data_IF_707471251271
#
_entry.id   IF_707471251271
#
_cell.length_a   1.000
_cell.length_b   1.000
_cell.length_c   1.000
_cell.angle_alpha   90.00
_cell.angle_beta   90.00
_cell.angle_gamma   90.00
#
_symmetry.space_group_name_H-M   'P 1'
#
loop_
_entity.id
_entity.type
_entity.pdbx_description
1 polymer ?
#
# COMPACT_ATOMS: atom_id res chain seq x y z
N UNK A 1 -1.99 2.90 -11.44
CA UNK A 1 -0.77 2.68 -11.28
C UNK A 1 0.06 4.08 -10.67
N UNK A 2 -0.42 4.46 -10.99
CA UNK A 2 -0.06 5.94 -10.94
C UNK A 2 -0.55 6.78 -9.28
N UNK A 3 0.09 6.86 -8.40
CA UNK A 3 -0.33 7.24 -7.20
C UNK A 3 -1.11 8.56 -7.18
N UNK A 4 -1.21 9.69 -7.59
CA UNK A 4 -2.56 10.26 -8.02
C UNK A 4 -3.67 9.63 -8.20
N UNK A 5 -4.09 9.08 -8.80
CA UNK A 5 -5.17 8.32 -9.59
C UNK A 5 -5.34 7.51 -8.33
N UNK A 6 -4.64 6.72 -8.02
CA UNK A 6 -5.14 6.04 -6.85
C UNK A 6 -5.33 6.74 -5.27
N UNK A 7 -4.63 7.78 -5.19
CA UNK A 7 -4.93 8.28 -4.08
C UNK A 7 -6.52 9.00 -3.79
N UNK A 8 -6.92 9.11 -5.11
CA UNK A 8 -7.75 9.68 -5.58
C UNK A 8 -9.04 8.96 -5.20
N UNK A 9 -8.51 7.34 -5.88
CA UNK A 9 -9.97 6.37 -6.13
C UNK A 9 -9.81 5.72 -4.73
N UNK A 10 -9.06 5.86 -3.69
CA UNK A 10 -9.08 5.17 -2.50
C UNK A 10 -9.92 6.02 -1.26
N UNK A 11 -9.54 7.11 -1.78
CA UNK A 11 -10.11 8.20 -0.51
C UNK A 11 -11.82 8.38 -1.11
N UNK A 12 -12.50 8.25 -2.56
CA UNK A 12 -13.60 8.26 -2.85
C UNK A 12 -14.21 7.20 -2.38
N UNK A 13 -13.21 5.59 -2.91
CA UNK A 13 -13.79 4.22 -2.12
C UNK A 13 -14.29 4.52 -0.70
N UNK A 14 -13.52 5.23 0.22
CA UNK A 14 -13.57 5.59 1.21
C UNK A 14 -14.97 6.09 2.55
N UNK A 15 -15.07 7.26 1.02
CA UNK A 15 -16.45 7.57 1.09
C UNK A 15 -17.43 6.69 1.10
N UNK A 16 -17.81 5.94 0.48
CA UNK A 16 -18.25 4.86 0.20
C UNK A 16 -17.94 3.49 0.66
N UNK A 17 -17.64 3.27 1.34
CA UNK A 17 -17.65 2.25 2.55
C UNK A 17 -17.79 1.65 3.59
N UNK A 18 -18.80 0.49 3.72
CA UNK A 18 -19.43 -0.10 4.49
C UNK A 18 -18.50 -0.31 5.96
N UNK A 19 -19.63 -0.27 6.86
CA UNK A 19 -18.23 -0.49 8.00
C UNK A 19 -17.60 -1.58 8.59
N UNK A 20 -18.60 -2.20 7.64
CA UNK A 20 -17.24 -3.83 8.24
C UNK A 20 -17.14 -4.77 6.30
N UNK A 21 -16.88 -3.43 5.79
CA UNK A 21 -16.20 -3.62 3.94
C UNK A 21 -14.51 -3.31 4.08
N UNK A 22 -14.16 -3.80 2.60
CA UNK A 22 -12.85 -3.48 3.04
C UNK A 22 -12.57 -3.03 1.33
N UNK A 23 -11.07 -2.39 1.02
CA UNK A 23 -11.03 -1.85 -0.44
C UNK A 23 -9.67 -2.91 -0.41
N UNK A 24 -9.44 -3.44 -1.46
CA UNK A 24 -8.08 -4.19 -1.91
C UNK A 24 -7.41 -3.51 -2.78
N UNK A 25 -5.95 -3.03 -2.78
CA UNK A 25 -5.16 -2.13 -3.70
C UNK A 25 -4.38 -3.22 -4.33
N UNK A 26 -4.21 -3.06 -5.66
CA UNK A 26 -2.61 -3.43 -6.05
C UNK A 26 -1.74 -2.91 -6.00
N UNK A 27 -0.22 -4.24 -6.82
CA UNK A 27 0.65 -3.53 -6.67
C UNK A 27 1.37 -2.73 -5.38
N UNK A 28 1.28 -2.96 -4.33
CA UNK A 28 1.67 -2.24 -3.12
C UNK A 28 3.06 -2.61 -2.93
N UNK A 29 3.63 -3.41 -3.67
CA UNK A 29 4.89 -3.89 -3.12
C UNK A 29 5.93 -4.09 -4.55
N UNK A 30 6.65 -3.36 -4.88
CA UNK A 30 7.39 -3.81 -5.94
C UNK A 30 8.45 -4.55 -5.85
N UNK A 31 8.44 -5.39 -6.61
CA UNK A 31 9.62 -6.37 -6.29
C UNK A 31 11.36 -5.52 -6.50
N UNK A 32 11.14 -4.35 -7.49
CA UNK A 32 12.43 -3.79 -7.27
C UNK A 32 12.37 -2.56 -8.11
N UNK A 33 13.07 -1.77 -7.61
CA UNK A 33 12.87 0.17 -8.65
C UNK A 33 12.61 0.12 -9.84
N UNK A 34 12.44 -1.06 -10.77
CA UNK A 34 12.45 -0.64 -11.69
C UNK A 34 10.78 -0.51 -12.45
N UNK A 35 10.07 -1.40 -11.51
CA UNK A 35 8.81 -2.06 -11.06
C UNK A 35 7.83 -0.90 -10.97
N UNK A 36 8.92 0.07 -10.39
CA UNK A 36 7.75 1.31 -9.47
C UNK A 36 7.82 2.17 -10.27
N UNK A 37 8.80 2.88 -11.17
CA UNK A 37 8.53 3.67 -12.15
C UNK A 37 7.23 4.18 -12.51
N UNK A 38 7.19 5.51 -13.38
CA UNK A 38 5.63 6.16 -13.39
C UNK A 38 5.10 5.78 -14.82
N UNK A 39 6.42 4.82 -15.73
CA UNK A 39 6.27 4.61 -16.80
C UNK A 39 7.23 3.07 -16.86
N UNK A 40 6.48 1.85 -17.50
CA UNK A 40 6.79 0.37 -17.81
C UNK A 40 8.21 0.80 -18.09
N UNK A 41 9.23 0.36 -17.41
CA UNK A 41 10.83 0.21 -17.22
C UNK A 41 11.42 -0.50 -18.35
N UNK A 42 12.47 -0.84 -19.37
CA UNK A 42 12.38 -1.46 -20.78
C UNK A 42 13.23 -2.47 -19.96
N UNK A 43 13.62 -2.15 -18.17
CA UNK A 43 14.47 -3.28 -17.23
C UNK A 43 13.51 -4.19 -16.78
N UNK A 44 12.47 -3.82 -16.76
CA UNK A 44 11.40 -4.84 -15.57
C UNK A 44 10.69 -5.66 -16.71
N UNK A 45 9.98 -7.06 -16.46
CA UNK A 45 9.28 -7.45 -17.46
C UNK A 45 7.60 -6.84 -16.51
N UNK A 46 7.47 -6.46 -15.68
CA UNK A 46 5.90 -5.99 -15.12
C UNK A 46 6.11 -4.76 -15.00
N UNK A 47 4.66 -4.11 -14.21
CA UNK A 47 4.60 -2.82 -13.79
C UNK A 47 3.71 -2.71 -12.97
N UNK A 48 4.48 -1.98 -12.00
CA UNK A 48 3.69 -1.66 -10.44
C UNK A 48 3.13 -0.17 -10.66
N UNK A 49 4.07 0.81 -11.52
CA UNK A 49 3.61 1.90 -10.86
C UNK A 49 4.08 2.33 -9.92
N UNK A 50 3.66 3.66 -9.34
CA UNK A 50 3.77 4.10 -7.96
C UNK A 50 2.95 4.05 -6.73
N UNK A 51 2.14 3.47 -6.96
CA UNK A 51 0.73 2.88 -6.44
C UNK A 51 0.96 2.41 -4.92
N UNK A 52 2.28 2.27 -4.57
CA UNK A 52 2.80 2.06 -2.80
C UNK A 52 2.80 3.39 -1.93
N UNK A 53 3.22 4.85 -3.05
CA UNK A 53 3.54 5.62 -2.71
C UNK A 53 1.94 6.70 -2.16
N UNK A 54 0.74 6.10 -2.75
CA UNK A 54 -0.38 6.38 -2.03
C UNK A 54 -0.86 5.77 -1.30
N UNK A 55 -0.15 4.47 -1.04
CA UNK A 55 -0.71 3.86 -0.17
C UNK A 55 0.36 4.25 1.66
N UNK A 56 1.25 5.11 1.28
CA UNK A 56 1.90 5.03 2.55
C UNK A 56 1.74 6.62 2.65
N UNK A 57 0.92 7.30 1.64
CA UNK A 57 0.54 8.39 2.23
C UNK A 57 -0.77 8.44 3.30
N UNK A 58 -1.60 7.20 3.04
CA UNK A 58 -2.68 6.96 3.68
C UNK A 58 -2.01 5.94 5.34
N UNK A 59 -0.87 5.70 5.20
CA UNK A 59 -0.21 5.48 6.51
C UNK A 59 0.06 5.83 7.09
N UNK A 60 0.54 7.09 7.01
CA UNK A 60 0.99 8.14 7.36
C UNK A 60 0.55 9.63 8.28
N UNK A 61 -1.10 9.45 7.53
CA UNK A 61 -1.70 10.66 7.35
C UNK A 61 -3.19 10.04 8.33
N UNK A 62 -3.77 9.12 8.19
CA UNK A 62 -4.99 8.31 8.62
C UNK A 62 -5.09 7.61 9.13
N UNK A 63 -5.41 8.03 10.90
CA UNK A 63 -5.93 7.29 11.82
C UNK A 63 -7.10 6.06 12.48
N UNK A 64 -8.00 6.82 11.34
CA UNK A 64 -9.53 6.12 11.20
C UNK A 64 -9.42 4.92 10.27
N UNK A 65 -8.57 4.52 9.69
CA UNK A 65 -8.05 3.38 9.08
C UNK A 65 -7.23 2.60 9.45
N UNK A 66 -7.23 0.79 9.34
CA UNK A 66 -6.59 0.19 9.71
C UNK A 66 -6.29 -0.64 8.19
N UNK A 67 -4.52 -0.88 7.83
CA UNK A 67 -4.15 -0.82 6.50
C UNK A 67 -3.14 -2.06 6.26
N UNK A 68 -2.41 -3.04 5.50
CA UNK A 68 -1.62 -4.10 6.01
C UNK A 68 -1.44 -4.56 4.09
N UNK A 69 -0.61 -4.42 4.01
CA UNK A 69 -0.05 -5.52 2.57
C UNK A 69 0.10 -6.65 2.81
N UNK A 70 -0.84 -7.49 2.21
CA UNK A 70 -0.80 -9.02 1.79
C UNK A 70 0.71 -9.20 1.18
N UNK A 71 1.66 -10.25 1.61
CA UNK A 71 2.98 -10.61 0.66
C UNK A 71 2.43 -11.52 -0.88
N UNK A 72 1.38 -11.39 -1.59
CA UNK A 72 1.70 -11.74 -2.93
C UNK A 72 1.02 -11.12 -3.88
N UNK A 73 1.35 -11.37 -5.27
CA UNK A 73 1.02 -10.59 -6.48
C UNK A 73 1.38 -9.35 -6.36
N UNK A 74 2.21 -9.19 -6.38
CA UNK A 74 2.76 -7.93 -6.36
C UNK A 74 2.79 -6.73 -4.92
N UNK A 75 1.96 -7.61 -3.94
CA UNK A 75 1.55 -6.83 -2.93
C UNK A 75 0.21 -6.39 -2.89
N UNK A 76 -0.44 -7.01 -1.93
CA UNK A 76 -2.43 -6.83 -2.45
C UNK A 76 -2.94 -5.84 -0.97
N UNK A 77 -2.51 -4.20 -1.38
CA UNK A 77 -3.12 -3.41 0.11
C UNK A 77 -4.54 -4.02 0.39
N UNK A 78 -4.73 -4.20 1.77
CA UNK A 78 -5.89 -4.00 2.18
C UNK A 78 -6.60 -2.98 3.54
N UNK A 79 -7.12 -2.61 3.22
CA UNK A 79 -7.72 -1.02 3.85
C UNK A 79 -9.55 -1.31 4.70
N UNK A 80 -9.50 -0.90 5.97
CA UNK A 80 -10.55 -0.92 6.30
C UNK A 80 -11.07 -0.04 7.34
N UNK A 81 -12.02 0.39 7.99
CA UNK A 81 -12.46 1.53 8.67
C UNK A 81 -11.71 0.21 10.32
N UNK A 82 -11.24 1.39 11.40
CA UNK A 82 -10.04 0.58 12.33
C UNK A 82 -9.43 1.73 12.56
N UNK A 83 -7.98 1.45 13.31
CA UNK A 83 -6.92 2.16 13.67
C UNK A 83 -5.83 1.41 13.56
N UNK A 84 -4.92 2.52 13.43
CA UNK A 84 -3.75 1.98 13.05
C UNK A 84 -2.62 3.68 13.72
N UNK A 85 -1.29 3.47 13.92
CA UNK A 85 -0.14 3.85 14.09
C UNK A 85 0.26 4.38 12.95
N UNK A 86 0.22 5.75 12.76
CA UNK A 86 0.51 6.64 12.38
C UNK A 86 2.35 5.92 11.47
N UNK A 87 2.64 5.96 10.49
CA UNK A 87 4.11 6.07 10.43
C UNK A 87 4.79 6.97 10.15
N UNK A 88 5.85 7.42 10.84
CA UNK A 88 6.50 9.00 11.15
C UNK A 88 7.61 9.29 9.60
N UNK A 89 6.96 9.52 8.56
CA UNK A 89 7.68 10.50 7.58
C UNK A 89 7.67 11.59 6.86
N UNK A 90 8.94 12.01 6.16
CA UNK A 90 8.72 12.79 5.12
C UNK A 90 7.94 12.75 4.24
N UNK A 91 6.47 12.92 3.63
CA UNK A 91 6.01 12.63 2.35
C UNK A 91 6.72 13.13 1.31
N UNK A 92 7.07 14.25 1.19
CA UNK A 92 7.82 14.67 0.06
C UNK A 92 9.32 14.55 -0.06
N UNK A 93 10.10 13.75 0.48
CA UNK A 93 11.29 13.70 0.70
C UNK A 93 11.82 12.19 0.97
N UNK A 94 10.45 11.35 1.70
CA UNK A 94 11.04 9.96 2.06
C UNK A 94 10.57 9.03 0.93
N UNK A 95 9.85 9.21 0.57
CA UNK A 95 9.16 8.42 -0.49
C UNK A 95 9.84 8.42 -1.78
N UNK A 96 10.85 7.06 -1.87
CA UNK A 96 11.77 6.30 -2.58
C UNK A 96 12.24 5.37 -2.07
N UNK A 97 12.27 4.39 -3.62
CA UNK A 97 12.42 3.15 -3.41
C UNK A 97 13.08 2.39 -2.39
N UNK A 98 14.63 2.83 -2.28
CA UNK A 98 15.51 2.54 -1.28
C UNK A 98 14.84 2.18 -0.13
N UNK A 99 14.35 3.78 0.91
CA UNK A 99 13.49 3.96 1.70
C UNK A 99 12.18 2.31 1.66
N UNK A 100 11.65 2.61 1.29
CA UNK A 100 10.57 1.56 1.00
C UNK A 100 11.37 -0.06 1.23
N UNK A 101 12.30 -0.55 0.26
CA UNK A 101 13.10 -1.55 0.64
C UNK A 101 13.69 -1.85 2.13
N UNK A 102 14.41 -1.08 2.73
CA UNK A 102 14.59 -0.88 3.81
C UNK A 102 13.23 -1.15 5.28
N UNK A 103 12.34 -0.52 4.55
CA UNK A 103 11.80 -0.33 5.95
C UNK A 103 10.45 -1.12 5.59
N UNK A 104 10.16 -2.05 4.53
CA UNK A 104 8.58 -2.64 4.11
C UNK A 104 7.72 -2.94 4.62
N UNK A 105 8.50 -4.08 6.24
CA UNK A 105 7.80 -4.62 6.79
C UNK A 105 6.93 -3.96 7.43
N UNK A 106 7.21 -2.70 8.19
CA UNK A 106 7.21 -1.73 9.07
C UNK A 106 5.99 -0.97 8.31
N UNK A 107 6.98 -0.19 7.07
CA UNK A 107 6.14 0.94 6.47
C UNK A 107 4.83 0.64 5.79
N UNK A 108 4.65 -0.97 5.30
CA UNK A 108 3.64 -1.69 4.93
C UNK A 108 2.93 -2.31 5.26
N UNK A 109 3.12 -2.28 7.01
CA UNK A 109 2.58 -3.70 7.85
C UNK A 109 2.29 -4.86 6.63
N UNK A 110 3.34 -5.29 6.85
CA UNK A 110 3.52 -6.33 5.47
C UNK A 110 3.26 -7.96 6.32
N UNK A 111 2.20 -8.83 5.83
CA UNK A 111 1.80 -9.92 6.21
C UNK A 111 1.69 -10.92 5.20
N UNK A 112 1.81 -12.11 5.88
CA UNK A 112 2.25 -13.11 4.70
C UNK A 112 1.02 -13.76 4.43
N UNK A 113 0.62 -14.42 3.73
CA UNK A 113 -0.62 -14.83 3.18
C UNK A 113 -1.41 -15.49 4.22
N UNK A 114 -0.60 -16.50 4.83
CA UNK A 114 -1.13 -17.17 5.86
C UNK A 114 -1.93 -16.60 7.34
N UNK A 115 -0.47 -15.56 7.45
CA UNK A 115 -1.23 -15.04 8.73
C UNK A 115 -2.33 -13.84 8.18
N UNK A 116 -2.73 -13.61 6.86
CA UNK A 116 -4.24 -12.56 6.66
C UNK A 116 -5.09 -13.58 7.21
N UNK A 117 -4.83 -14.81 6.61
CA UNK A 117 -5.83 -15.80 6.40
C UNK A 117 -6.35 -16.08 8.08
N UNK A 118 -5.36 -16.71 8.90
CA UNK A 118 -5.59 -16.39 10.34
C UNK A 118 -6.82 -15.26 10.80
N UNK A 119 -6.01 -14.22 11.02
CA UNK A 119 -7.06 -12.84 11.01
C UNK A 119 -8.47 -13.00 10.31
N UNK A 120 -8.62 -13.02 9.46
CA UNK A 120 -9.71 -13.31 9.02
C UNK A 120 -10.69 -14.24 9.56
N UNK A 121 -10.30 -15.01 10.20
CA UNK A 121 -11.14 -16.54 11.05
C UNK A 121 -10.82 -16.32 12.23
N UNK A 122 -10.06 -15.28 12.61
CA UNK A 122 -9.94 -14.87 14.06
C UNK A 122 -11.11 -13.52 14.34
#
# INVERSE_FOLDING_TARGET
HLCEDVEKDLGNALQCLNPNGAIVMHDCLPPNQYYQERTQSPHASGWTGDTWKAYMKFRATREDIEMCVVDTDYGCGVVRYGTQELVQLDLENDLIYDNLEKNKVEWLNLVSVDNFVERLQG
#
